data_IF_791991880230
#
_entry.id   IF_791991880230
#
_cell.length_a   1.000
_cell.length_b   1.000
_cell.length_c   1.000
_cell.angle_alpha   90.00
_cell.angle_beta   90.00
_cell.angle_gamma   90.00
#
_symmetry.space_group_name_H-M   'P 1'
#
loop_
_entity.id
_entity.type
_entity.pdbx_description
1 polymer ?
#
# COMPACT_ATOMS: atom_id res chain seq x y z
N UNK A 1 -18.96 20.31 -12.75
CA UNK A 1 -18.15 20.95 -12.45
C UNK A 1 -16.56 21.25 -13.29
N UNK A 2 -16.48 21.93 -13.36
CA UNK A 2 -14.72 22.00 -13.52
C UNK A 2 -13.88 21.51 -12.88
N UNK A 3 -12.88 20.77 -12.91
CA UNK A 3 -12.17 20.28 -11.88
C UNK A 3 -11.07 21.36 -12.63
N UNK A 4 -10.37 22.55 -10.92
CA UNK A 4 -9.49 23.20 -11.18
C UNK A 4 -8.19 22.05 -10.64
N UNK A 5 -7.43 22.15 -11.39
CA UNK A 5 -6.19 21.69 -11.79
C UNK A 5 -5.09 22.45 -11.22
N UNK A 6 -3.93 22.87 -10.21
CA UNK A 6 -3.06 23.23 -9.88
C UNK A 6 -1.79 22.67 -9.54
N UNK A 7 -0.78 22.48 -10.37
CA UNK A 7 0.37 22.36 -10.34
C UNK A 7 1.16 22.91 -9.84
N UNK A 8 2.14 22.71 -8.45
CA UNK A 8 3.25 23.31 -7.69
C UNK A 8 4.40 22.83 -7.37
N UNK A 9 5.23 23.48 -7.36
CA UNK A 9 6.62 23.47 -7.55
C UNK A 9 7.05 22.06 -6.91
N UNK A 10 7.49 20.96 -6.87
CA UNK A 10 7.68 20.19 -5.74
C UNK A 10 8.53 18.85 -6.89
N UNK A 11 9.01 18.01 -6.09
CA UNK A 11 9.62 16.59 -6.31
C UNK A 11 8.75 15.60 -6.84
N UNK A 12 8.87 14.34 -6.99
CA UNK A 12 8.36 13.31 -7.12
C UNK A 12 8.92 12.19 -5.71
N UNK A 13 10.40 12.32 -5.17
CA UNK A 13 10.59 12.09 -4.06
C UNK A 13 10.09 12.69 -2.96
N UNK A 14 10.20 14.04 -2.86
CA UNK A 14 9.21 15.00 -1.85
C UNK A 14 7.68 14.81 -1.75
N UNK A 15 7.02 13.90 -2.84
CA UNK A 15 5.43 13.92 -3.00
C UNK A 15 5.29 12.09 -2.38
N UNK A 16 6.25 11.28 -2.66
CA UNK A 16 6.35 10.45 -2.16
C UNK A 16 6.48 9.83 -0.22
N UNK A 17 7.73 10.67 -0.37
CA UNK A 17 7.90 11.21 1.16
C UNK A 17 6.63 11.54 2.23
N UNK A 18 5.99 12.74 1.84
CA UNK A 18 4.84 13.09 2.87
C UNK A 18 3.60 11.87 2.50
N UNK A 19 3.48 10.99 1.19
CA UNK A 19 2.48 9.87 1.38
C UNK A 19 2.94 9.02 2.45
N UNK A 20 4.28 8.52 2.55
CA UNK A 20 4.65 7.79 3.04
C UNK A 20 4.47 8.20 4.71
N UNK A 21 5.37 9.44 5.22
CA UNK A 21 4.57 9.60 6.42
C UNK A 21 2.93 9.96 6.70
N UNK A 22 2.15 9.91 6.17
CA UNK A 22 0.79 9.87 6.29
C UNK A 22 0.41 7.82 6.59
N UNK A 23 1.00 7.19 5.62
CA UNK A 23 0.67 6.17 5.76
C UNK A 23 1.34 5.46 7.00
N UNK A 24 2.89 5.90 7.49
CA UNK A 24 3.14 5.55 8.53
C UNK A 24 2.44 6.28 10.01
N UNK A 25 1.86 6.86 10.29
CA UNK A 25 0.81 7.16 10.97
C UNK A 25 -0.08 6.28 11.16
N UNK A 26 -0.63 5.55 9.97
CA UNK A 26 -1.52 4.55 10.32
C UNK A 26 -2.65 5.01 9.57
N UNK A 27 -3.17 6.60 9.92
CA UNK A 27 -4.61 6.71 9.46
C UNK A 27 -4.68 8.42 9.01
N UNK A 28 -4.66 9.27 10.07
CA UNK A 28 -4.84 11.27 9.97
C UNK A 28 -3.33 11.60 10.30
N UNK A 29 -2.97 12.35 9.65
CA UNK A 29 -1.57 12.95 9.94
C UNK A 29 -1.57 14.34 9.86
N UNK A 30 -1.19 15.00 10.97
CA UNK A 30 -1.50 16.73 11.23
C UNK A 30 0.16 16.85 9.96
N UNK A 31 0.47 18.32 9.39
CA UNK A 31 1.36 18.72 8.74
C UNK A 31 2.56 18.84 9.52
N UNK A 32 2.52 18.88 10.62
CA UNK A 32 3.59 19.35 11.52
C UNK A 32 4.39 18.00 12.13
N UNK A 33 3.91 16.88 12.17
CA UNK A 33 4.07 15.22 12.35
C UNK A 33 4.84 15.23 10.66
N UNK A 34 3.93 15.30 9.64
CA UNK A 34 4.53 14.97 8.39
C UNK A 34 6.08 15.86 8.34
N UNK A 35 5.82 17.00 8.52
CA UNK A 35 7.35 17.84 8.25
C UNK A 35 8.27 17.10 9.33
N UNK A 36 8.27 17.07 10.38
CA UNK A 36 9.17 16.15 11.33
C UNK A 36 9.65 14.98 10.48
N UNK A 37 8.94 14.19 10.31
CA UNK A 37 8.79 12.65 9.87
C UNK A 37 9.55 12.50 8.87
N UNK A 38 9.35 13.71 7.94
CA UNK A 38 9.88 13.56 6.12
C UNK A 38 11.36 14.52 6.25
N UNK A 39 11.56 15.33 7.27
CA UNK A 39 13.00 15.74 6.89
C UNK A 39 13.26 16.70 5.84
N UNK A 40 11.93 16.83 5.46
CA UNK A 40 12.14 18.09 4.00
C UNK A 40 12.38 19.64 4.37
N UNK A 41 13.34 20.35 3.92
CA UNK A 41 13.77 21.49 4.86
C UNK A 41 13.02 22.72 5.07
N UNK A 42 11.65 22.96 4.49
CA UNK A 42 11.02 23.85 4.81
C UNK A 42 9.60 23.48 4.75
N UNK A 43 8.40 23.82 5.62
CA UNK A 43 7.21 23.89 5.79
C UNK A 43 6.55 23.94 4.11
N UNK A 44 6.55 25.43 3.13
CA UNK A 44 7.00 25.47 1.99
C UNK A 44 6.89 24.50 0.96
N UNK A 45 7.76 23.88 1.16
CA UNK A 45 8.14 22.17 0.27
C UNK A 45 7.33 21.33 0.95
N UNK A 46 6.96 21.12 2.08
CA UNK A 46 6.39 20.18 3.06
C UNK A 46 4.57 20.06 2.21
N UNK A 47 4.02 21.52 2.18
CA UNK A 47 2.90 22.23 1.98
C UNK A 47 2.45 21.51 0.34
N UNK A 48 3.77 22.48 -0.47
CA UNK A 48 3.40 21.95 -1.90
C UNK A 48 3.63 19.98 -2.22
N UNK A 49 4.31 19.61 -1.58
CA UNK A 49 4.31 18.36 -1.83
C UNK A 49 2.91 17.52 -1.32
N UNK A 50 2.61 17.82 -0.10
CA UNK A 50 1.02 17.87 0.22
C UNK A 50 0.21 17.87 -0.89
N UNK A 51 0.35 18.59 -1.15
CA UNK A 51 -0.85 19.81 -2.32
C UNK A 51 -0.71 19.04 -3.66
N UNK A 52 0.37 18.23 -4.12
CA UNK A 52 0.72 17.46 -5.15
C UNK A 52 -0.13 16.23 -4.76
N UNK A 53 0.62 15.64 -3.66
CA UNK A 53 -0.30 14.72 -3.10
C UNK A 53 -1.66 14.39 -3.42
N UNK A 54 -2.45 15.47 -2.57
CA UNK A 54 -3.94 15.44 -3.26
C UNK A 54 -4.69 16.24 -4.43
N UNK A 55 -3.25 16.80 -4.71
CA UNK A 55 -3.68 16.91 -6.80
C UNK A 55 -4.29 15.16 -7.43
N UNK A 56 -2.82 14.84 -7.07
CA UNK A 56 -2.56 13.27 -7.79
C UNK A 56 -3.54 12.35 -7.21
N UNK A 57 -4.82 11.91 -5.91
CA UNK A 57 -5.04 11.30 -5.29
C UNK A 57 -4.57 10.82 -4.73
N UNK A 58 -3.72 10.74 -4.13
CA UNK A 58 -2.91 9.98 -3.25
C UNK A 58 -3.50 9.97 -1.86
N UNK A 59 -3.92 10.90 -1.57
CA UNK A 59 -4.00 10.93 0.41
C UNK A 59 -4.90 12.45 -0.07
N UNK A 60 -5.76 12.74 1.13
CA UNK A 60 -7.00 13.57 0.78
C UNK A 60 -6.74 14.49 2.12
N UNK A 61 -7.28 15.70 1.85
CA UNK A 61 -6.99 16.35 2.91
C UNK A 61 -8.60 16.85 3.66
N UNK A 62 -8.48 16.56 4.51
CA UNK A 62 -9.85 16.85 5.56
C UNK A 62 -9.57 17.95 6.64
N UNK A 63 -10.26 19.09 5.83
CA UNK A 63 -10.12 20.37 6.33
C UNK A 63 -10.94 20.97 7.58
N UNK A 64 -11.95 19.94 8.30
CA UNK A 64 -12.49 19.87 9.26
C UNK A 64 -11.84 19.77 10.51
N UNK A 65 -10.37 18.78 10.36
CA UNK A 65 -9.61 18.11 10.78
C UNK A 65 -8.37 18.81 10.83
N UNK A 66 -8.11 19.34 9.87
CA UNK A 66 -6.65 20.01 9.38
C UNK A 66 -5.48 19.09 9.35
N UNK A 67 -5.85 17.57 9.17
CA UNK A 67 -5.42 16.70 8.81
C UNK A 67 -4.93 15.72 7.06
N UNK A 68 -4.27 15.01 7.09
CA UNK A 68 -3.94 14.44 5.71
C UNK A 68 -4.31 12.92 5.86
N UNK A 69 -5.37 12.57 4.85
CA UNK A 69 -5.44 10.43 5.00
C UNK A 69 -7.30 10.95 4.24
N UNK A 70 -7.36 9.62 4.17
CA UNK A 70 -6.54 8.46 4.01
C UNK A 70 -6.22 8.17 2.79
N UNK A 71 -4.71 7.38 2.95
CA UNK A 71 -3.99 7.35 1.42
C UNK A 71 -5.01 6.25 0.81
N UNK A 72 -4.89 6.37 -0.37
CA UNK A 72 -5.47 5.70 -1.51
C UNK A 72 -4.71 4.37 -1.60
N UNK A 73 -5.61 3.31 -2.24
CA UNK A 73 -4.87 2.32 -2.65
C UNK A 73 -3.10 2.16 -3.79
N UNK A 74 -3.51 2.82 -4.03
CA UNK A 74 -2.05 3.17 -5.10
C UNK A 74 -0.81 4.13 -4.54
N UNK A 75 -1.32 4.86 -3.43
CA UNK A 75 -0.57 5.54 -2.77
C UNK A 75 0.31 4.72 -2.10
N UNK A 76 -0.41 3.83 -1.14
CA UNK A 76 -0.40 2.47 -0.15
C UNK A 76 0.89 1.18 -1.16
N UNK A 77 0.86 1.14 -2.55
CA UNK A 77 1.06 0.56 -3.16
C UNK A 77 2.18 1.26 -4.08
N UNK A 78 2.29 2.26 -3.71
CA UNK A 78 3.44 3.08 -4.16
C UNK A 78 4.96 3.25 -3.35
N UNK A 79 3.95 3.35 -2.05
CA UNK A 79 5.41 3.63 -0.72
C UNK A 79 6.08 1.94 -0.19
N UNK A 80 4.72 0.87 -0.50
CA UNK A 80 5.64 -0.65 -0.03
C UNK A 80 6.03 -1.03 -1.32
N UNK A 81 6.23 -0.53 -1.79
CA UNK A 81 7.58 -0.98 -3.80
C UNK A 81 8.56 -1.36 -2.62
N UNK A 82 8.94 -2.51 -3.15
CA UNK A 82 10.32 -2.91 -2.83
C UNK A 82 11.74 -2.35 -3.68
N UNK A 83 11.37 -1.86 -4.88
CA UNK A 83 12.03 -1.56 -5.84
C UNK A 83 11.87 -0.18 -6.84
N UNK A 84 12.82 0.01 -6.91
CA UNK A 84 12.54 1.53 -7.90
C UNK A 84 12.00 1.45 -8.91
N UNK A 85 12.20 0.34 -9.55
CA UNK A 85 11.39 -0.25 -10.37
C UNK A 85 9.72 -0.36 -10.47
N UNK A 86 9.70 -0.73 -9.21
CA UNK A 86 8.57 -1.24 -8.96
C UNK A 86 7.73 0.30 -7.98
N UNK A 87 8.20 1.34 -7.99
CA UNK A 87 7.63 3.03 -7.78
C UNK A 87 7.57 3.28 -8.56
N UNK A 88 8.14 3.14 -9.67
CA UNK A 88 8.39 4.06 -11.22
C UNK A 88 7.16 2.98 -12.04
N UNK A 89 6.58 2.29 -11.71
CA UNK A 89 5.42 1.67 -12.00
C UNK A 89 3.95 1.88 -11.65
N UNK A 90 4.13 1.86 -9.94
CA UNK A 90 2.79 2.83 -9.82
C UNK A 90 3.02 4.38 -9.87
N UNK A 91 4.16 4.88 -9.77
CA UNK A 91 3.87 6.55 -10.24
C UNK A 91 3.07 6.28 -12.12
N UNK A 92 4.12 5.96 -12.55
CA UNK A 92 3.29 5.61 -14.01
C UNK A 92 1.68 5.42 -14.49
N UNK A 93 1.54 4.55 -13.16
CA UNK A 93 0.21 3.85 -13.48
C UNK A 93 -0.81 5.70 -12.69
N UNK A 94 -0.64 6.18 -12.00
CA UNK A 94 -0.74 7.58 -11.27
C UNK A 94 -1.07 8.57 -12.55
N UNK A 95 -0.04 8.90 -12.82
CA UNK A 95 0.58 9.18 -14.20
C UNK A 95 -0.42 9.39 -15.15
N UNK A 96 -0.94 8.10 -15.73
CA UNK A 96 -1.81 8.07 -16.26
C UNK A 96 -3.36 8.35 -16.48
N UNK A 97 -3.48 8.39 -15.52
CA UNK A 97 -5.00 8.80 -15.06
C UNK A 97 -5.09 10.73 -14.70
N UNK A 98 -3.71 11.07 -15.08
CA UNK A 98 -3.86 12.82 -14.63
C UNK A 98 -3.98 13.30 -15.52
N UNK A 99 -5.12 13.80 -16.10
CA UNK A 99 -5.84 14.73 -16.90
C UNK A 99 -4.54 15.69 -17.38
N UNK A 100 -3.42 16.46 -16.65
CA UNK A 100 -2.71 17.50 -16.71
C UNK A 100 -1.43 16.91 -17.92
N UNK A 101 -1.12 15.54 -17.01
CA UNK A 101 -0.10 15.01 -17.82
C UNK A 101 -0.33 14.32 -19.03
N UNK A 102 -1.41 13.92 -19.28
CA UNK A 102 -1.99 13.62 -20.49
C UNK A 102 -1.71 14.67 -21.73
N UNK A 103 -2.53 15.65 -21.54
CA UNK A 103 -2.74 16.64 -21.91
C UNK A 103 -1.20 16.90 -22.43
N UNK A 104 0.01 17.43 -21.37
CA UNK A 104 1.06 17.57 -21.74
C UNK A 104 1.87 16.44 -22.39
N UNK A 105 2.32 15.69 -22.11
CA UNK A 105 2.37 14.44 -23.41
C UNK A 105 2.12 14.55 -24.58
N UNK A 106 0.22 15.00 -25.06
CA UNK A 106 0.12 14.94 -26.27
C UNK A 106 0.30 16.51 -27.15
N UNK A 107 0.26 17.41 -26.00
CA UNK A 107 1.71 18.55 -26.98
C UNK A 107 2.52 19.15 -26.89
N UNK A 108 3.60 17.77 -25.81
CA UNK A 108 5.09 17.84 -26.65
C UNK A 108 4.78 16.76 -27.97
N UNK A 109 3.84 15.46 -28.17
CA UNK A 109 4.57 15.05 -29.29
C UNK A 109 4.17 15.79 -30.63
N UNK A 110 3.07 17.16 -30.44
CA UNK A 110 3.23 17.99 -31.21
C UNK A 110 4.13 19.19 -31.76
N UNK A 111 4.19 19.74 -30.59
CA UNK A 111 5.18 20.74 -30.35
C UNK A 111 6.56 20.37 -30.29
N UNK A 112 7.27 19.53 -30.15
CA UNK A 112 8.85 19.13 -29.62
C UNK A 112 9.18 19.98 -28.64
N UNK A 113 8.54 20.94 -28.09
CA UNK A 113 8.89 22.31 -26.76
C UNK A 113 8.10 21.97 -25.45
N UNK A 114 9.29 21.26 -24.63
CA UNK A 114 8.31 20.86 -23.39
C UNK A 114 8.13 22.34 -23.18
N UNK A 115 8.70 23.74 -23.32
CA UNK A 115 7.96 24.81 -22.24
C UNK A 115 6.87 25.32 -23.16
N UNK A 116 6.86 25.14 -24.89
CA UNK A 116 5.25 25.14 -25.29
C UNK A 116 4.23 24.33 -25.42
N UNK A 117 4.43 22.47 -24.57
CA UNK A 117 3.83 21.96 -24.19
C UNK A 117 3.15 22.38 -23.16
N UNK A 118 3.93 22.46 -21.94
CA UNK A 118 4.02 22.95 -20.62
C UNK A 118 2.57 24.26 -20.92
N UNK A 119 3.42 25.27 -21.28
CA UNK A 119 1.99 26.38 -21.44
C UNK A 119 0.75 26.00 -21.76
N UNK A 120 0.68 25.50 -23.21
CA UNK A 120 -0.37 24.48 -23.69
C UNK A 120 -1.53 24.06 -22.77
N UNK A 121 -0.83 23.10 -21.74
CA UNK A 121 -1.28 22.37 -20.76
C UNK A 121 -1.75 22.97 -19.42
N UNK A 122 -1.09 24.41 -19.21
CA UNK A 122 -1.16 25.24 -18.43
C UNK A 122 -2.59 25.84 -18.98
N UNK A 123 -2.94 26.79 -20.07
CA UNK A 123 -3.88 27.21 -20.24
C UNK A 123 -4.96 26.46 -20.69
N UNK A 124 -4.70 24.97 -21.40
CA UNK A 124 -5.93 24.32 -21.32
C UNK A 124 -6.43 23.62 -20.17
N UNK A 125 -6.12 23.30 -19.03
CA UNK A 125 -6.55 23.38 -17.88
C UNK A 125 -6.95 24.53 -17.08
N UNK A 126 -6.95 25.96 -17.58
CA UNK A 126 -6.93 27.22 -16.57
C UNK A 126 -6.23 27.13 -15.07
N UNK A 127 -4.75 26.71 -15.13
CA UNK A 127 -4.32 26.65 -14.27
C UNK A 127 -3.57 28.36 -13.53
N UNK A 128 -3.77 28.31 -12.58
CA UNK A 128 -3.37 29.40 -11.94
C UNK A 128 -1.39 29.53 -11.87
N UNK A 129 -0.64 28.25 -11.21
CA UNK A 129 0.17 28.21 -11.44
C UNK A 129 1.27 28.82 -11.91
N UNK A 130 2.69 28.38 -11.84
CA UNK A 130 3.64 29.80 -12.67
C UNK A 130 4.39 28.27 -13.93
N UNK A 131 4.69 29.04 -15.09
CA UNK A 131 4.82 27.46 -16.09
C UNK A 131 6.10 26.67 -15.81
N UNK A 132 6.83 27.26 -15.42
CA UNK A 132 8.07 27.11 -14.31
C UNK A 132 7.79 25.73 -13.63
N UNK A 133 7.33 25.73 -12.45
CA UNK A 133 6.64 25.07 -11.46
C UNK A 133 5.83 24.17 -12.20
N UNK A 134 4.83 24.30 -13.08
CA UNK A 134 4.30 23.44 -14.10
C UNK A 134 5.10 22.22 -15.03
N UNK A 135 6.07 22.92 -15.46
CA UNK A 135 7.20 22.26 -16.02
C UNK A 135 8.21 21.47 -15.53
N UNK A 136 8.65 22.05 -14.15
CA UNK A 136 9.84 21.27 -13.52
C UNK A 136 8.69 19.82 -12.94
N UNK A 137 7.92 19.83 -11.86
CA UNK A 137 7.07 19.29 -11.68
C UNK A 137 6.50 17.89 -12.27
N UNK A 138 6.43 18.49 -13.42
CA UNK A 138 5.88 17.39 -14.45
C UNK A 138 6.66 16.40 -15.00
N UNK A 139 7.99 17.19 -15.22
CA UNK A 139 9.20 16.75 -15.43
C UNK A 139 9.93 15.98 -14.32
N UNK A 140 9.39 16.11 -13.04
CA UNK A 140 10.29 15.47 -11.80
C UNK A 140 9.11 14.28 -12.10
N UNK A 141 8.16 14.35 -11.91
CA UNK A 141 7.04 13.26 -11.80
C UNK A 141 7.12 11.90 -12.90
N UNK A 142 7.21 12.35 -14.19
CA UNK A 142 7.44 11.63 -15.24
C UNK A 142 8.83 10.85 -15.57
N UNK A 143 9.71 11.79 -14.62
CA UNK A 143 11.63 11.02 -15.02
C UNK A 143 10.89 9.65 -13.88
N UNK A 144 10.65 10.00 -13.00
CA UNK A 144 10.66 9.05 -11.74
C UNK A 144 9.70 7.89 -11.84
N UNK A 145 8.72 8.24 -12.80
CA UNK A 145 7.79 6.84 -13.67
C UNK A 145 8.54 6.40 -14.68
N UNK A 146 9.82 7.09 -14.83
CA UNK A 146 10.42 5.99 -16.04
C UNK A 146 9.82 6.89 -17.61
N UNK A 147 8.54 7.73 -17.07
CA UNK A 147 7.85 7.41 -18.22
C UNK A 147 8.62 8.75 -19.09
N UNK A 148 9.01 9.45 -19.13
CA UNK A 148 9.99 10.52 -19.76
C UNK A 148 11.37 10.23 -19.27
N UNK A 149 12.10 10.23 -20.51
CA UNK A 149 13.86 10.32 -20.74
C UNK A 149 14.25 11.30 -21.43
N UNK A 150 15.81 12.32 -20.16
CA UNK A 150 15.89 13.15 -20.76
C UNK A 150 16.92 12.43 -21.90
N UNK A 151 17.24 13.29 -23.19
CA UNK A 151 18.19 13.21 -24.26
C UNK A 151 18.99 14.19 -24.02
N UNK A 152 19.18 15.16 -23.22
CA UNK A 152 20.55 15.94 -23.71
C UNK A 152 19.72 17.24 -23.76
N UNK A 153 19.60 18.72 -23.61
CA UNK A 153 20.01 20.36 -24.24
C UNK A 153 18.47 19.86 -24.09
N UNK A 154 17.63 20.08 -23.36
CA UNK A 154 16.35 20.25 -22.96
C UNK A 154 15.31 19.11 -23.94
N UNK A 155 15.78 18.61 -24.59
CA UNK A 155 15.47 17.22 -25.36
C UNK A 155 14.15 16.07 -24.07
N UNK A 156 13.94 15.63 -24.66
CA UNK A 156 12.85 14.50 -24.06
C UNK A 156 12.60 13.53 -24.80
N UNK A 157 12.04 12.31 -24.53
CA UNK A 157 11.36 11.02 -25.43
C UNK A 157 10.82 10.58 -24.49
N UNK A 158 9.30 10.29 -24.65
CA UNK A 158 8.21 9.80 -23.96
C UNK A 158 8.88 7.88 -24.21
N UNK A 159 8.49 7.04 -23.14
CA UNK A 159 8.85 5.93 -23.31
C UNK A 159 7.62 5.30 -22.90
N UNK A 160 7.19 4.64 -24.94
CA UNK A 160 5.76 4.21 -24.26
C UNK A 160 5.87 2.29 -24.82
N UNK A 161 7.08 1.72 -24.85
CA UNK A 161 7.24 0.20 -25.13
C UNK A 161 7.56 -0.28 -23.71
N UNK A 162 6.95 0.07 -22.25
CA UNK A 162 7.04 -0.58 -21.23
C UNK A 162 5.94 -1.29 -21.14
N UNK A 163 6.64 -2.57 -21.40
CA UNK A 163 5.47 -3.32 -21.36
C UNK A 163 4.71 -3.47 -19.92
N UNK A 164 3.87 -2.25 -19.67
CA UNK A 164 3.50 -2.23 -17.68
C UNK A 164 2.28 -2.74 -17.54
N UNK A 165 1.43 -3.97 -18.17
CA UNK A 165 1.13 -4.71 -17.44
C UNK A 165 1.74 -6.38 -17.22
N UNK A 166 3.29 -6.48 -18.47
CA UNK A 166 3.85 -7.34 -17.76
C UNK A 166 4.59 -6.83 -16.27
N UNK A 167 4.80 -5.88 -16.04
CA UNK A 167 6.09 -4.81 -15.04
C UNK A 167 4.99 -5.32 -13.68
N UNK A 168 3.34 -4.51 -13.97
CA UNK A 168 2.77 -5.00 -12.92
C UNK A 168 2.51 -6.04 -12.14
N UNK A 169 1.80 -7.18 -13.32
CA UNK A 169 2.26 -8.36 -12.90
C UNK A 169 3.29 -8.76 -12.21
N UNK A 170 4.22 -8.80 -12.81
CA UNK A 170 5.62 -9.23 -11.84
C UNK A 170 5.74 -8.19 -10.42
N UNK A 171 5.46 -6.78 -10.76
CA UNK A 171 5.48 -6.25 -9.04
C UNK A 171 4.17 -6.64 -8.44
N UNK A 172 2.90 -7.28 -8.94
CA UNK A 172 2.02 -7.49 -7.75
C UNK A 172 2.66 -9.18 -6.95
N UNK A 173 3.19 -9.85 -8.43
CA UNK A 173 3.64 -11.26 -8.41
C UNK A 173 4.92 -11.46 -7.37
N UNK A 174 5.51 -10.12 -7.56
CA UNK A 174 7.21 -10.08 -6.87
C UNK A 174 6.87 -9.02 -5.54
N UNK A 175 5.70 -8.54 -5.62
CA UNK A 175 5.29 -8.02 -4.31
C UNK A 175 5.54 -8.77 -2.81
N UNK A 176 6.96 -8.96 -2.80
CA UNK A 176 7.42 -9.29 -1.25
C UNK A 176 6.71 -8.90 -0.42
N UNK A 177 5.23 -9.39 0.57
CA UNK A 177 5.39 -8.20 1.42
C UNK A 177 6.43 -8.78 2.53
N UNK A 178 7.31 -7.98 2.39
CA UNK A 178 8.59 -7.47 3.31
C UNK A 178 8.04 -7.06 4.25
N UNK A 179 8.49 -7.11 5.58
CA UNK A 179 8.44 -6.83 7.07
C UNK A 179 7.42 -5.76 6.86
N UNK A 180 8.53 -4.39 6.02
CA UNK A 180 8.13 -3.16 5.81
C UNK A 180 6.40 -2.82 4.90
N UNK A 181 6.29 -3.86 3.91
CA UNK A 181 4.64 -3.56 3.72
C UNK A 181 3.74 -4.45 4.58
N UNK A 182 4.00 -4.92 5.69
CA UNK A 182 3.02 -4.98 7.01
C UNK A 182 3.06 -3.97 7.76
N UNK A 183 4.17 -3.82 7.94
CA UNK A 183 4.50 -2.57 8.91
C UNK A 183 3.79 -1.24 8.69
N UNK A 184 3.65 -1.08 7.58
CA UNK A 184 2.82 -0.03 6.70
C UNK A 184 1.65 -0.44 6.29
N UNK A 185 1.27 -1.28 6.14
CA UNK A 185 -0.34 -2.10 6.33
C UNK A 185 -0.59 -1.77 7.56
N UNK A 186 -0.28 -2.07 8.41
CA UNK A 186 -0.96 -2.10 10.39
C UNK A 186 -0.76 -0.59 10.68
N UNK A 187 0.42 -0.23 10.55
CA UNK A 187 0.75 1.15 10.54
C UNK A 187 0.89 1.16 12.23
N UNK A 188 2.11 2.19 12.40
CA UNK A 188 3.09 2.34 13.78
C UNK A 188 2.33 1.56 14.81
N UNK A 189 0.83 2.45 15.08
CA UNK A 189 0.02 2.13 16.69
C UNK A 189 0.35 0.58 16.57
N UNK A 190 -0.44 0.07 15.32
CA UNK A 190 -0.70 -1.18 15.80
C UNK A 190 0.58 -2.48 15.41
N UNK A 191 1.48 -1.99 14.55
CA UNK A 191 3.05 -2.50 15.29
C UNK A 191 3.87 -2.65 16.34
N UNK A 192 3.54 -1.59 16.70
CA UNK A 192 4.27 -1.48 18.34
C UNK A 192 3.36 -2.28 19.46
N UNK A 193 1.94 -2.61 19.42
CA UNK A 193 1.24 -3.55 19.70
C UNK A 193 1.74 -4.82 20.01
N UNK A 194 1.98 -5.66 18.69
CA UNK A 194 1.76 -6.81 18.43
C UNK A 194 3.63 -7.30 18.89
N UNK A 195 3.51 -8.52 18.99
CA UNK A 195 4.57 -9.01 19.56
C UNK A 195 5.31 -9.16 18.11
N UNK A 196 6.52 -8.72 17.96
CA UNK A 196 6.97 -8.97 16.78
C UNK A 196 7.81 -10.72 16.76
N UNK A 197 8.26 -10.94 17.58
CA UNK A 197 8.49 -12.59 17.42
C UNK A 197 7.80 -13.48 17.35
N UNK A 198 6.60 -13.54 17.77
CA UNK A 198 5.48 -14.63 17.70
C UNK A 198 4.12 -14.38 17.03
N UNK A 199 4.30 -13.49 16.54
CA UNK A 199 2.99 -12.80 15.75
C UNK A 199 3.54 -12.39 14.09
N UNK A 200 4.18 -11.20 14.67
CA UNK A 200 5.16 -10.40 13.01
C UNK A 200 5.38 -11.13 12.03
N UNK A 201 7.00 -11.72 12.54
CA UNK A 201 7.52 -12.09 11.61
C UNK A 201 7.38 -13.60 11.41
N UNK A 202 6.35 -14.73 12.07
CA UNK A 202 5.99 -15.67 11.57
C UNK A 202 4.58 -15.16 10.46
N UNK A 203 4.33 -14.24 9.95
CA UNK A 203 3.20 -13.74 9.07
C UNK A 203 3.98 -13.00 8.21
N UNK A 204 5.05 -12.47 8.42
CA UNK A 204 5.61 -12.12 7.05
C UNK A 204 6.28 -12.96 6.34
N UNK A 205 6.83 -14.23 7.54
CA UNK A 205 7.49 -15.56 6.71
C UNK A 205 6.26 -16.24 5.67
N UNK A 206 5.11 -16.11 6.28
CA UNK A 206 3.85 -17.35 5.67
C UNK A 206 3.46 -16.48 4.90
N UNK A 207 3.28 -14.97 4.29
CA UNK A 207 3.28 -13.76 3.22
C UNK A 207 4.53 -13.83 2.01
N UNK A 208 5.73 -14.31 2.82
CA UNK A 208 6.68 -14.56 1.76
C UNK A 208 6.47 -15.66 0.89
N UNK A 209 6.18 -16.79 1.92
CA UNK A 209 5.76 -18.12 1.01
C UNK A 209 4.74 -18.42 -0.16
N UNK A 210 3.88 -17.62 0.10
CA UNK A 210 3.18 -17.28 -0.79
C UNK A 210 3.21 -17.12 -2.22
N UNK A 211 5.09 -16.27 -2.25
CA UNK A 211 5.05 -15.81 -3.45
C UNK A 211 6.46 -16.82 -4.07
N UNK A 212 6.40 -17.98 -3.08
CA UNK A 212 7.75 -18.64 -3.38
C UNK A 212 7.31 -19.82 -4.96
N UNK A 213 8.63 -19.54 -5.88
CA UNK A 213 8.05 -20.80 -7.13
C UNK A 213 7.54 -21.90 -6.25
N UNK A 214 8.34 -22.67 -5.81
CA UNK A 214 7.35 -23.88 -4.83
C UNK A 214 6.65 -23.46 -3.71
N UNK A 215 5.01 -23.74 -3.70
CA UNK A 215 4.25 -22.92 -3.11
C UNK A 215 3.96 -24.37 -1.48
N UNK A 216 4.33 -24.58 -0.77
CA UNK A 216 3.85 -25.43 0.22
C UNK A 216 2.82 -24.92 1.29
N UNK A 217 1.71 -25.30 1.35
CA UNK A 217 0.63 -24.96 1.14
C UNK A 217 0.44 -25.34 2.93
N UNK A 218 1.11 -26.24 3.02
CA UNK A 218 0.80 -26.51 4.70
C UNK A 218 1.49 -25.79 5.65
N UNK A 219 2.93 -25.31 5.38
CA UNK A 219 3.89 -24.47 5.94
C UNK A 219 3.65 -22.74 6.36
N UNK A 220 2.56 -22.56 4.94
CA UNK A 220 1.77 -21.15 4.52
C UNK A 220 0.79 -21.36 5.84
N UNK A 221 0.22 -22.01 6.00
CA UNK A 221 -1.11 -21.88 6.57
C UNK A 221 -0.75 -21.82 8.05
N UNK A 222 0.41 -22.86 8.44
CA UNK A 222 0.08 -23.02 9.83
C UNK A 222 1.44 -21.71 10.39
N UNK A 223 1.85 -21.33 10.11
CA UNK A 223 2.59 -20.18 9.80
C UNK A 223 1.82 -19.19 10.25
N UNK A 224 1.07 -18.73 9.60
CA UNK A 224 -0.22 -17.58 9.49
C UNK A 224 -0.94 -17.82 10.74
N UNK A 225 -1.36 -19.48 11.11
CA UNK A 225 -2.06 -19.49 11.73
C UNK A 225 -1.59 -19.65 13.49
N UNK A 226 -0.60 -20.13 13.64
CA UNK A 226 0.97 -19.55 14.74
C UNK A 226 0.64 -18.19 14.92
N UNK A 227 0.80 -17.22 14.37
CA UNK A 227 1.07 -15.92 14.43
C UNK A 227 -0.46 -15.60 14.78
N UNK A 228 -1.69 -15.64 14.35
CA UNK A 228 -2.51 -15.64 14.79
C UNK A 228 -3.40 -16.01 16.40
N UNK A 229 -3.36 -17.59 16.61
CA UNK A 229 -3.30 -17.73 18.00
C UNK A 229 -2.25 -16.92 19.04
N UNK A 230 -0.87 -16.42 18.45
CA UNK A 230 -0.14 -15.46 19.60
C UNK A 230 -0.36 -14.53 19.42
N UNK A 231 -1.68 -13.64 18.41
CA UNK A 231 -2.41 -12.95 18.68
C UNK A 231 -3.46 -12.87 19.67
N UNK A 232 -3.77 -13.62 19.50
CA UNK A 232 -5.21 -14.03 20.22
C UNK A 232 -5.33 -14.47 21.56
N UNK A 233 -3.71 -15.00 22.11
CA UNK A 233 -3.28 -14.99 23.56
C UNK A 233 -3.11 -13.29 24.26
N UNK A 234 -1.94 -12.54 23.59
CA UNK A 234 -1.49 -11.43 23.79
C UNK A 234 -3.24 -10.60 23.67
N UNK A 235 -4.01 -10.65 22.92
CA UNK A 235 -4.82 -9.64 23.12
C UNK A 235 -5.82 -10.32 24.64
N UNK A 236 -6.38 -12.06 24.67
CA UNK A 236 -6.86 -12.34 25.70
C UNK A 236 -6.15 -11.73 27.23
N UNK A 237 -4.88 -11.44 27.59
CA UNK A 237 -4.04 -10.91 28.73
C UNK A 237 -4.28 -9.42 28.28
N UNK A 238 -4.20 -8.75 27.19
CA UNK A 238 -5.03 -7.37 27.52
C UNK A 238 -6.38 -7.09 28.10
N UNK A 239 -7.19 -8.49 27.76
CA UNK A 239 -8.61 -8.14 27.86
C UNK A 239 -8.83 -8.74 29.65
N UNK A 240 -7.78 -9.09 30.10
CA UNK A 240 -7.67 -10.17 31.59
C UNK A 240 -8.83 -11.35 31.38
N UNK A 241 -8.81 -12.18 30.01
CA UNK A 241 -9.31 -13.42 29.79
C UNK A 241 -8.82 -14.07 30.04
N UNK A 242 -8.86 -15.34 30.71
CA UNK A 242 -8.01 -16.51 30.93
C UNK A 242 -8.14 -17.95 30.10
N UNK A 243 -7.02 -17.63 29.74
CA UNK A 243 -7.02 -19.12 28.28
C UNK A 243 -6.46 -20.24 29.02
N UNK A 244 -6.83 -20.20 30.60
CA UNK A 244 -6.65 -21.87 31.24
C UNK A 244 -7.02 -22.87 30.23
N UNK A 245 -6.58 -23.90 29.84
CA UNK A 245 -7.27 -24.99 29.22
C UNK A 245 -7.94 -24.90 27.58
N UNK A 246 -7.33 -23.62 27.04
CA UNK A 246 -7.50 -23.45 25.93
C UNK A 246 -6.94 -23.05 24.80
N UNK A 247 -7.11 -24.16 23.95
CA UNK A 247 -5.49 -24.49 23.09
C UNK A 247 -6.33 -24.38 21.39
N UNK A 248 -5.44 -23.87 20.64
CA UNK A 248 -5.79 -23.48 19.24
C UNK A 248 -7.10 -22.13 19.29
N UNK A 249 -6.58 -21.83 17.81
CA UNK A 249 -7.59 -20.48 17.52
C UNK A 249 -9.23 -20.88 17.94
N UNK A 250 -10.09 -21.88 17.62
CA UNK A 250 -11.31 -22.30 17.99
C UNK A 250 -11.52 -21.47 19.75
N UNK A 251 -11.36 -22.41 20.27
CA UNK A 251 -10.94 -22.26 21.87
C UNK A 251 -10.72 -20.99 22.36
N UNK A 252 -9.84 -20.05 21.35
CA UNK A 252 -9.14 -18.93 22.52
C UNK A 252 -10.40 -18.18 21.57
N UNK A 253 -10.86 -18.18 20.53
CA UNK A 253 -12.32 -16.92 19.98
C UNK A 253 -13.35 -17.36 21.28
N UNK A 254 -13.63 -18.74 21.56
CA UNK A 254 -14.64 -18.93 22.15
C UNK A 254 -14.80 -18.23 23.64
N UNK A 255 -13.74 -18.22 24.26
CA UNK A 255 -13.11 -17.57 25.58
C UNK A 255 -12.93 -15.93 25.43
N UNK A 256 -12.55 -16.04 24.31
CA UNK A 256 -12.57 -14.07 23.82
C UNK A 256 -14.48 -13.55 23.11
N UNK A 257 -14.94 -14.96 23.77
CA UNK A 257 -16.43 -14.39 22.40
C UNK A 257 -17.22 -12.57 22.90
N UNK A 258 -16.98 -12.42 24.02
CA UNK A 258 -17.69 -10.63 24.59
C UNK A 258 -17.03 -10.05 24.35
N UNK A 259 -15.44 -10.09 23.47
CA UNK A 259 -14.51 -8.86 23.21
C UNK A 259 -14.56 -8.97 21.93
N UNK A 260 -14.71 -9.80 21.02
CA UNK A 260 -14.91 -10.35 19.61
C UNK A 260 -16.28 -10.27 19.14
N UNK A 261 -16.39 -8.59 17.87
CA UNK A 261 -17.71 -9.00 17.30
C UNK A 261 -18.92 -10.24 16.96
N UNK A 262 -20.01 -10.63 16.47
CA UNK A 262 -20.47 -11.33 15.78
C UNK A 262 -19.52 -11.39 14.11
N UNK A 263 -19.17 -10.98 13.50
CA UNK A 263 -18.88 -10.79 12.63
C UNK A 263 -17.27 -11.48 12.62
N UNK A 264 -16.75 -10.16 13.08
CA UNK A 264 -15.07 -11.40 13.25
C UNK A 264 -14.78 -12.48 14.20
N UNK A 265 -15.86 -13.48 14.80
CA UNK A 265 -16.43 -14.43 15.27
C UNK A 265 -15.96 -15.73 14.42
N UNK A 266 -17.18 -14.86 13.36
CA UNK A 266 -17.18 -16.25 11.64
C UNK A 266 -15.90 -16.28 10.68
N UNK A 267 -15.44 -15.09 10.78
CA UNK A 267 -14.34 -15.00 10.04
C UNK A 267 -12.95 -15.99 10.58
N UNK A 268 -13.09 -16.04 11.90
CA UNK A 268 -12.17 -16.74 12.85
C UNK A 268 -12.29 -17.53 13.03
N UNK A 269 -13.34 -18.62 12.93
CA UNK A 269 -13.88 -19.93 12.84
C UNK A 269 -13.64 -20.02 11.05
N UNK A 270 -13.94 -19.81 10.37
CA UNK A 270 -13.08 -20.16 8.69
C UNK A 270 -11.72 -20.07 8.70
N UNK A 271 -10.99 -19.37 9.88
CA UNK A 271 -9.43 -19.39 10.01
C UNK A 271 -8.86 -20.32 10.96
N UNK A 272 -9.50 -20.45 11.73
CA UNK A 272 -9.37 -22.34 12.57
C UNK A 272 -9.54 -23.49 11.90
N UNK A 273 -10.76 -23.46 10.82
CA UNK A 273 -11.17 -24.55 10.16
C UNK A 273 -9.85 -24.88 9.11
N UNK A 274 -9.49 -24.16 8.24
CA UNK A 274 -8.09 -24.01 7.45
C UNK A 274 -7.39 -24.24 8.16
N UNK A 275 -6.87 -23.93 9.13
CA UNK A 275 -5.84 -24.77 9.77
C UNK A 275 -5.96 -26.08 10.68
N UNK A 276 -6.75 -26.57 10.88
CA UNK A 276 -7.35 -27.70 11.24
C UNK A 276 -6.76 -28.44 10.50
N UNK A 277 -7.27 -28.66 9.11
CA UNK A 277 -7.04 -29.07 7.88
C UNK A 277 -5.48 -29.19 7.62
N UNK A 278 -4.85 -27.76 7.65
CA UNK A 278 -3.50 -27.91 7.49
C UNK A 278 -2.85 -29.06 8.41
N UNK A 279 -3.35 -29.14 9.44
CA UNK A 279 -2.42 -30.47 10.69
C UNK A 279 -3.04 -31.82 10.59
N UNK A 280 -4.17 -31.55 10.15
CA UNK A 280 -4.92 -33.35 10.27
C UNK A 280 -4.91 -33.73 8.68
N UNK A 281 -4.35 -33.21 7.74
CA UNK A 281 -4.25 -33.53 6.54
C UNK A 281 -5.97 -33.47 6.47
N UNK A 282 -6.54 -34.93 5.08
CA UNK A 282 -7.61 -34.62 4.82
C UNK A 282 -8.62 -35.40 6.02
N UNK A 283 -9.34 -33.89 6.27
CA UNK A 283 -10.42 -34.59 7.62
C UNK A 283 -11.99 -34.49 6.96
N UNK A 284 -12.40 -36.35 6.95
CA UNK A 284 -13.54 -35.98 5.76
C UNK A 284 -14.68 -35.50 6.71
N UNK A 285 -15.55 -34.75 6.24
CA UNK A 285 -16.50 -34.37 6.07
C UNK A 285 -18.07 -35.21 6.69
N UNK A 286 -18.86 -34.49 6.79
CA UNK A 286 -20.11 -35.41 7.53
C UNK A 286 -20.44 -36.32 6.48
N UNK A 287 -19.76 -35.73 4.73
CA UNK A 287 -20.92 -36.66 3.69
C UNK A 287 -19.07 -37.37 3.50
N UNK A 288 -18.12 -37.52 3.70
CA UNK A 288 -16.77 -38.56 3.74
C UNK A 288 -16.02 -37.88 2.28
N UNK A 289 -16.75 -36.52 2.19
CA UNK A 289 -16.08 -35.68 1.20
C UNK A 289 -14.26 -35.27 1.72
N UNK A 290 -13.25 -34.88 1.72
CA UNK A 290 -12.19 -34.85 2.08
C UNK A 290 -11.93 -33.18 1.39
N UNK A 291 -12.00 -32.33 2.61
CA UNK A 291 -11.49 -31.05 1.89
C UNK A 291 -10.12 -31.10 1.79
N UNK A 292 -9.09 -30.49 1.06
CA UNK A 292 -7.80 -30.16 0.50
C UNK A 292 -8.17 -28.58 0.60
N UNK A 293 -7.00 -28.00 1.14
CA UNK A 293 -6.92 -26.66 1.02
C UNK A 293 -6.25 -26.54 -0.44
N UNK A 294 -6.65 -25.56 -0.91
CA UNK A 294 -6.42 -25.33 -2.33
C UNK A 294 -5.40 -24.32 -2.59
N UNK A 295 -4.35 -24.10 -3.15
CA UNK A 295 -3.41 -22.99 -3.64
C UNK A 295 -3.86 -21.31 -3.29
N UNK A 296 -4.91 -21.26 -3.73
CA UNK A 296 -5.62 -20.00 -3.71
C UNK A 296 -6.22 -19.67 -2.18
N UNK A 297 -6.56 -20.94 -1.38
CA UNK A 297 -6.87 -20.63 -0.14
C UNK A 297 -5.55 -20.32 0.99
N UNK A 298 -4.53 -21.13 0.76
CA UNK A 298 -3.10 -20.53 1.51
C UNK A 298 -2.63 -19.19 0.98
N UNK A 299 -2.39 -19.09 -0.24
CA UNK A 299 -2.39 -17.67 -0.57
C UNK A 299 -3.11 -16.32 -0.44
N UNK A 300 -4.31 -16.44 -0.17
CA UNK A 300 -5.38 -15.36 0.55
C UNK A 300 -5.30 -15.59 2.46
N UNK A 301 -4.82 -16.72 2.91
CA UNK A 301 -4.87 -16.87 4.10
C UNK A 301 -4.52 -16.11 5.05
N UNK A 302 -3.12 -15.96 5.17
CA UNK A 302 -2.05 -15.20 6.11
C UNK A 302 -2.79 -13.70 5.67
N UNK A 303 -3.07 -13.20 4.12
CA UNK A 303 -3.95 -11.82 4.14
C UNK A 303 -4.96 -11.79 4.86
N UNK A 304 -6.03 -12.78 5.33
CA UNK A 304 -6.87 -13.06 6.02
C UNK A 304 -6.52 -12.12 7.45
N UNK A 305 -5.60 -13.01 7.64
CA UNK A 305 -4.97 -13.16 9.16
C UNK A 305 -4.29 -11.67 9.41
N UNK A 306 -3.52 -10.80 8.64
CA UNK A 306 -3.20 -9.74 8.76
C UNK A 306 -4.54 -8.54 8.97
N UNK A 307 -5.79 -9.00 8.31
CA UNK A 307 -6.69 -8.05 7.92
C UNK A 307 -7.37 -8.22 9.38
N UNK A 308 -7.46 -9.36 10.40
CA UNK A 308 -7.74 -9.59 11.74
C UNK A 308 -7.26 -9.01 12.46
N UNK A 309 -6.29 -8.98 12.56
CA UNK A 309 -4.73 -8.30 13.70
C UNK A 309 -5.12 -6.73 13.52
#
# INVERSE_FOLDING_TARGET
CSMSYNIVLTTAEDIVAVVDAVIAKGSEAAKDFIAEFTGIATDDQVLKALQMACELQLIVFDSSRGCYGPPSFLARKLVSASSDEQKAVFMRLILEQYAPYNTFKTRYGFTKSIELACRQTKTLHMMTSNERDVKNTLISIATYAKALKSEGANLYSFVEDVDAVGIIEAALRSANITENSLRTYWGENLYTFVNTSNVFAPLVEALQKTHSGTMDVRSIVVCAANAFESFLADFAVRKGVSLSGRNGILQKRDALSAHISKKHRGMIEFVGQVRNAADHGADPDENNQVWTISNETARIYPCIIAALI
#
